data_IF_762013393372
#
_entry.id   IF_762013393372
#
_cell.length_a   1.000
_cell.length_b   1.000
_cell.length_c   1.000
_cell.angle_alpha   90.00
_cell.angle_beta   90.00
_cell.angle_gamma   90.00
#
_symmetry.space_group_name_H-M   'P 1'
#
loop_
_entity.id
_entity.type
_entity.pdbx_description
1 polymer ?
#
# COMPACT_ATOMS: atom_id res chain seq x y z
N UNK A 1 16.01 21.88 -44.41
CA UNK A 1 15.34 21.19 -42.99
C UNK A 1 15.54 20.39 -42.58
N UNK A 2 16.78 20.86 -42.03
CA UNK A 2 18.14 19.68 -41.30
C UNK A 2 18.17 20.34 -39.54
N UNK A 3 17.59 21.03 -39.05
CA UNK A 3 17.57 21.78 -38.22
C UNK A 3 17.32 20.96 -36.78
N UNK A 4 15.93 20.42 -37.21
CA UNK A 4 14.77 19.43 -36.24
C UNK A 4 15.35 18.04 -35.48
N UNK A 5 16.21 17.70 -36.36
CA UNK A 5 16.49 16.36 -36.34
C UNK A 5 17.83 16.07 -35.24
N UNK A 6 18.55 16.44 -35.11
CA UNK A 6 19.59 16.65 -33.65
C UNK A 6 18.72 16.31 -32.34
N UNK A 7 17.64 17.17 -31.74
CA UNK A 7 16.69 17.73 -30.57
C UNK A 7 16.06 16.12 -30.40
N UNK A 8 15.60 15.59 -31.90
CA UNK A 8 14.70 14.43 -31.53
C UNK A 8 15.64 13.11 -31.23
N UNK A 9 16.35 13.00 -31.86
CA UNK A 9 17.99 12.17 -31.97
C UNK A 9 18.41 11.64 -30.46
N UNK A 10 18.88 13.08 -29.66
CA UNK A 10 19.10 13.22 -28.48
C UNK A 10 17.73 12.98 -27.23
N UNK A 11 17.03 13.34 -27.84
CA UNK A 11 15.70 12.86 -26.98
C UNK A 11 15.28 11.48 -26.96
N UNK A 12 15.67 10.47 -28.39
CA UNK A 12 15.20 9.03 -28.35
C UNK A 12 16.94 8.35 -27.54
N UNK A 13 18.20 8.91 -27.82
CA UNK A 13 18.78 8.41 -26.89
C UNK A 13 18.62 8.77 -25.59
N UNK A 14 18.66 9.46 -24.95
CA UNK A 14 18.23 9.84 -23.65
C UNK A 14 17.04 9.09 -23.22
N UNK A 15 15.87 8.38 -23.90
CA UNK A 15 14.73 7.91 -23.46
C UNK A 15 15.31 6.19 -23.35
N UNK A 16 16.13 5.97 -24.66
CA UNK A 16 16.69 4.60 -23.98
C UNK A 16 17.73 4.65 -22.93
N UNK A 17 18.48 5.08 -23.35
CA UNK A 17 19.42 5.34 -21.96
C UNK A 17 19.01 4.70 -20.36
N UNK A 18 17.79 6.23 -20.01
CA UNK A 18 16.87 6.17 -19.05
C UNK A 18 16.19 4.81 -18.91
N UNK A 19 15.66 4.16 -19.91
CA UNK A 19 15.13 2.83 -19.96
C UNK A 19 16.22 1.31 -19.95
N UNK A 20 17.14 1.92 -20.16
CA UNK A 20 18.36 0.68 -20.10
C UNK A 20 18.98 0.96 -18.40
N UNK A 21 18.71 1.79 -17.70
CA UNK A 21 19.54 2.28 -16.40
C UNK A 21 20.70 2.70 -16.66
N UNK A 22 20.77 3.52 -17.46
CA UNK A 22 22.00 3.82 -17.98
C UNK A 22 22.14 5.65 -17.54
N UNK A 23 21.22 6.03 -17.10
CA UNK A 23 21.16 7.59 -16.34
C UNK A 23 22.08 7.47 -14.95
N UNK A 24 22.49 9.00 -14.72
CA UNK A 24 23.09 8.72 -13.74
C UNK A 24 22.52 8.45 -12.06
N UNK A 25 22.65 8.10 -11.34
CA UNK A 25 21.90 7.71 -9.76
C UNK A 25 21.03 8.53 -9.52
N UNK A 26 21.42 9.68 -9.56
CA UNK A 26 20.62 11.08 -9.11
C UNK A 26 19.50 11.15 -9.78
N UNK A 27 19.24 11.04 -10.77
CA UNK A 27 17.98 11.17 -12.00
C UNK A 27 17.06 10.43 -11.38
N UNK A 28 17.47 8.64 -11.15
CA UNK A 28 16.56 7.88 -10.79
C UNK A 28 15.97 8.16 -9.08
N UNK A 29 17.03 8.56 -8.09
CA UNK A 29 16.55 9.29 -7.10
C UNK A 29 15.92 10.07 -7.01
N UNK A 30 15.46 11.45 -8.44
CA UNK A 30 14.93 12.41 -8.29
C UNK A 30 13.33 11.96 -8.73
N UNK A 31 13.60 10.34 -9.43
CA UNK A 31 12.05 10.44 -9.87
C UNK A 31 11.48 9.30 -9.11
N UNK A 32 12.25 8.48 -8.20
CA UNK A 32 11.88 8.10 -6.89
C UNK A 32 10.97 8.82 -5.90
N UNK A 33 11.58 10.13 -5.64
CA UNK A 33 10.83 11.24 -5.20
C UNK A 33 10.15 11.93 -5.44
N UNK A 34 9.94 11.64 -6.61
CA UNK A 34 8.59 12.35 -7.46
C UNK A 34 7.54 11.39 -7.60
N UNK A 35 7.37 9.95 -7.48
CA UNK A 35 6.74 8.92 -7.46
C UNK A 35 6.04 8.85 -5.94
N UNK A 36 6.97 8.92 -5.26
CA UNK A 36 6.35 8.76 -3.78
C UNK A 36 6.05 10.05 -3.36
N UNK A 37 6.36 11.04 -3.96
CA UNK A 37 5.40 12.24 -3.43
C UNK A 37 4.05 12.37 -4.18
N UNK A 38 3.53 11.46 -5.53
CA UNK A 38 2.17 11.36 -6.15
C UNK A 38 1.66 10.32 -5.52
N UNK A 39 2.30 9.26 -4.85
CA UNK A 39 1.83 8.04 -3.92
C UNK A 39 2.56 7.40 -4.27
N UNK A 40 2.53 7.37 -5.56
CA UNK A 40 3.19 5.72 -6.52
C UNK A 40 4.11 5.15 -5.92
N UNK A 41 3.60 4.05 -5.40
CA UNK A 41 4.99 3.08 -4.39
C UNK A 41 4.99 2.31 -5.79
N UNK A 42 4.51 1.87 -6.23
CA UNK A 42 5.03 1.05 -7.59
C UNK A 42 5.90 1.04 -8.20
N UNK A 43 5.36 2.79 -9.04
CA UNK A 43 6.83 3.52 -9.77
C UNK A 43 8.15 3.79 -8.80
N UNK A 44 8.03 4.23 -8.02
CA UNK A 44 8.94 4.17 -7.38
C UNK A 44 9.71 3.24 -7.04
N UNK A 45 9.28 1.80 -6.29
CA UNK A 45 10.00 0.59 -6.70
C UNK A 45 10.68 0.53 -7.77
N UNK A 46 9.39 0.24 -9.05
CA UNK A 46 9.98 -0.14 -10.18
C UNK A 46 11.07 1.00 -10.54
N UNK A 47 11.27 1.76 -10.28
CA UNK A 47 12.40 3.01 -10.97
C UNK A 47 13.74 2.67 -9.84
N UNK A 48 13.70 2.38 -8.22
CA UNK A 48 14.43 1.74 -7.60
C UNK A 48 15.20 0.71 -8.03
N UNK A 49 14.54 -0.40 -8.61
CA UNK A 49 14.74 -1.42 -9.23
C UNK A 49 15.93 -1.23 -10.34
N UNK A 50 15.68 -0.55 -11.35
CA UNK A 50 15.80 0.00 -12.44
C UNK A 50 17.42 0.82 -12.03
N UNK A 51 17.94 1.59 -11.09
CA UNK A 51 18.54 2.23 -10.61
C UNK A 51 19.88 1.30 -9.97
N UNK A 52 19.51 -0.02 -9.51
CA UNK A 52 20.47 -0.88 -8.86
C UNK A 52 20.55 -2.24 -9.96
N UNK A 53 20.05 -2.30 -10.18
CA UNK A 53 20.19 -3.44 -11.52
C UNK A 53 21.53 -3.63 -12.89
N UNK A 54 22.14 -2.52 -12.36
CA UNK A 54 23.07 -2.68 -13.44
C UNK A 54 24.71 -1.85 -12.83
N UNK A 55 24.03 -1.41 -11.68
CA UNK A 55 25.19 -0.68 -10.89
C UNK A 55 24.94 -0.46 -9.49
N UNK A 56 25.87 -0.62 -8.83
CA UNK A 56 26.39 -0.86 -7.05
C UNK A 56 25.43 0.25 -6.35
N UNK A 57 24.27 0.12 -5.56
CA UNK A 57 23.65 1.20 -4.80
C UNK A 57 24.79 2.37 -4.50
N UNK A 58 25.01 3.86 -4.58
CA UNK A 58 25.47 4.66 -4.06
C UNK A 58 24.51 5.34 -3.33
N UNK A 59 25.73 5.96 -1.89
CA UNK A 59 24.55 6.78 -0.91
C UNK A 59 22.78 7.02 -0.99
N UNK A 60 23.42 7.92 -1.86
CA UNK A 60 22.13 8.69 -2.54
C UNK A 60 20.87 7.77 -2.79
N UNK A 61 21.16 6.23 -3.14
CA UNK A 61 19.91 5.43 -3.73
C UNK A 61 19.80 4.63 -2.45
N UNK A 62 21.10 4.49 -1.54
CA UNK A 62 20.52 3.68 -0.32
C UNK A 62 19.09 4.70 0.66
N UNK A 63 19.66 5.86 0.59
CA UNK A 63 19.01 7.01 1.30
C UNK A 63 17.83 6.92 0.65
N UNK A 64 17.60 6.79 -0.64
CA UNK A 64 15.87 6.82 -1.72
C UNK A 64 15.32 5.11 -1.20
N UNK A 65 16.09 4.00 -1.21
CA UNK A 65 15.40 2.93 -0.12
C UNK A 65 14.78 3.07 0.71
N UNK A 66 15.37 4.11 1.85
CA UNK A 66 15.32 3.99 3.00
C UNK A 66 13.83 4.70 3.31
N UNK A 67 13.34 5.72 2.32
CA UNK A 67 12.21 6.70 2.27
C UNK A 67 11.47 5.95 1.49
N UNK A 68 11.57 4.97 0.59
CA UNK A 68 10.53 4.54 0.41
C UNK A 68 10.15 3.07 1.50
N UNK A 69 11.21 2.44 1.92
CA UNK A 69 10.67 1.48 3.60
C UNK A 69 9.95 2.52 4.10
N UNK A 70 9.81 3.38 4.58
CA UNK A 70 9.48 4.33 5.30
C UNK A 70 8.36 4.49 5.44
N UNK A 71 8.14 4.85 3.97
CA UNK A 71 6.42 5.55 2.99
C UNK A 71 5.57 3.97 3.38
N UNK A 72 6.58 2.81 2.71
CA UNK A 72 5.67 1.46 3.11
C UNK A 72 4.99 1.47 4.77
N UNK A 73 6.02 1.98 5.67
CA UNK A 73 6.05 1.80 7.12
C UNK A 73 4.35 2.91 7.41
N UNK A 74 4.41 4.47 7.09
CA UNK A 74 3.54 4.78 7.24
C UNK A 74 1.80 4.10 6.80
N UNK A 75 1.89 3.80 5.54
CA UNK A 75 0.86 3.21 4.87
C UNK A 75 0.45 1.98 5.38
N UNK A 76 1.09 1.03 6.40
CA UNK A 76 0.75 -0.09 6.76
C UNK A 76 0.20 0.25 8.16
N UNK A 77 1.11 1.20 8.88
CA UNK A 77 0.44 2.40 10.45
C UNK A 77 -0.77 2.83 10.00
N UNK A 78 -1.24 3.05 8.93
CA UNK A 78 -2.55 3.66 8.38
C UNK A 78 -3.04 2.83 8.09
N UNK A 79 -3.46 1.65 7.36
CA UNK A 79 -4.29 0.34 7.19
C UNK A 79 -4.86 -0.20 8.68
N UNK A 80 -3.32 -0.20 9.44
CA UNK A 80 -3.35 -0.77 10.65
C UNK A 80 -4.69 -0.22 11.66
N UNK A 81 -4.17 1.25 11.64
CA UNK A 81 -5.57 1.79 12.48
C UNK A 81 -6.77 1.52 12.01
N UNK A 82 -7.18 1.35 10.72
CA UNK A 82 -8.35 1.37 9.80
C UNK A 82 -8.94 -0.14 10.17
N UNK A 83 -8.30 -1.64 10.48
CA UNK A 83 -8.57 -2.44 10.44
C UNK A 83 -8.67 -2.35 12.24
N UNK A 84 -8.29 -1.93 12.88
CA UNK A 84 -8.65 -1.42 14.50
C UNK A 84 -9.80 -0.61 14.52
N UNK A 85 -10.19 0.06 14.06
CA UNK A 85 -11.34 0.49 14.28
C UNK A 85 -12.43 -0.47 13.48
N UNK A 86 -11.75 -0.76 12.59
CA UNK A 86 -13.00 -1.83 12.02
C UNK A 86 -13.25 -2.95 13.18
N UNK A 87 -12.39 -3.28 13.88
CA UNK A 87 -12.28 -4.96 14.99
C UNK A 87 -13.23 -4.31 16.13
N UNK A 88 -13.04 -3.08 16.50
CA UNK A 88 -13.73 -2.03 17.44
C UNK A 88 -15.09 -2.31 17.40
N UNK A 89 -15.86 -1.81 15.87
CA UNK A 89 -17.01 -1.86 15.47
C UNK A 89 -17.46 -3.02 16.13
N UNK A 90 -16.88 -4.13 15.32
CA UNK A 90 -17.60 -5.28 15.34
C UNK A 90 -17.51 -5.97 16.69
N UNK A 91 -16.25 -5.46 17.17
CA UNK A 91 -16.61 -6.37 19.11
C UNK A 91 -17.82 -5.55 19.55
N UNK A 92 -17.47 -3.89 19.32
CA UNK A 92 -18.80 -3.56 20.22
C UNK A 92 -20.05 -3.74 19.58
N UNK A 93 -20.58 -4.01 18.35
CA UNK A 93 -21.60 -4.59 17.72
C UNK A 93 -22.18 -6.41 18.58
N UNK A 94 -21.44 -7.19 18.45
CA UNK A 94 -21.10 -8.31 19.04
C UNK A 94 -21.44 -8.09 20.68
N UNK A 95 -20.86 -6.78 22.07
CA UNK A 95 -21.09 -6.96 22.55
C UNK A 95 -22.54 -6.33 22.94
N UNK A 96 -23.20 -5.43 22.20
CA UNK A 96 -24.49 -5.30 22.14
C UNK A 96 -25.41 -5.91 21.65
N UNK A 97 -25.44 -7.01 20.49
CA UNK A 97 -25.96 -7.81 20.76
C UNK A 97 -26.06 -9.04 21.91
N UNK A 98 -24.98 -9.30 22.38
CA UNK A 98 -25.60 -10.24 23.68
C UNK A 98 -25.43 -9.38 24.64
N UNK A 99 -25.69 -8.14 24.72
CA UNK A 99 -26.61 -7.63 26.18
C UNK A 99 -28.17 -7.46 25.45
N UNK A 100 -28.48 -7.15 24.05
CA UNK A 100 -29.68 -7.35 23.39
C UNK A 100 -30.07 -8.45 23.45
N UNK A 101 -29.68 -10.02 23.24
CA UNK A 101 -30.04 -11.36 23.18
C UNK A 101 -30.18 -11.58 24.93
N UNK A 102 -29.29 -10.68 25.42
CA UNK A 102 -29.96 -11.21 27.24
C UNK A 102 -30.97 -10.63 27.37
N UNK A 103 -31.32 -9.23 27.42
CA UNK A 103 -32.30 -8.79 27.51
C UNK A 103 -33.96 -8.91 27.32
N UNK A 104 -33.91 -9.80 25.77
CA UNK A 104 -34.47 -10.19 24.91
C UNK A 104 -34.91 -11.60 25.21
N UNK A 105 -34.09 -12.35 26.14
CA UNK A 105 -33.74 -13.44 26.44
C UNK A 105 -34.99 -13.58 27.84
N UNK A 106 -34.74 -11.91 28.46
CA UNK A 106 -36.09 -12.25 29.55
C UNK A 106 -37.07 -11.77 29.45
N UNK A 107 -37.45 -11.10 27.92
CA UNK A 107 -38.39 -10.71 27.53
C UNK A 107 -39.45 -11.77 26.79
N UNK A 108 -38.67 -12.19 25.65
CA UNK A 108 -39.32 -13.58 24.93
C UNK A 108 -39.80 -14.91 25.84
N UNK A 109 -39.31 -14.24 26.99
CA UNK A 109 -39.34 -15.57 27.94
C UNK A 109 -41.34 -16.03 27.96
N UNK A 110 -41.42 -14.99 28.09
CA UNK A 110 -43.34 -14.64 27.80
C UNK A 110 -44.33 -14.61 25.97
N UNK A 111 -43.28 -14.35 24.87
CA UNK A 111 -44.28 -13.99 23.35
C UNK A 111 -43.21 -14.73 22.54
N UNK A 112 -43.70 -15.36 21.46
CA UNK A 112 -42.73 -16.20 20.41
C UNK A 112 -41.82 -15.46 19.73
N UNK A 113 -40.97 -16.34 19.36
CA UNK A 113 -39.47 -15.61 18.54
C UNK A 113 -40.15 -15.41 17.24
N UNK A 114 -39.25 -14.02 16.67
CA UNK A 114 -38.56 -13.67 15.27
C UNK A 114 -37.28 -13.31 15.29
N UNK A 115 -36.45 -14.14 14.29
CA UNK A 115 -34.73 -13.17 14.76
C UNK A 115 -34.88 -12.33 12.98
N UNK A 116 -33.59 -11.09 14.09
CA UNK A 116 -33.78 -9.32 13.66
C UNK A 116 -32.86 -9.86 12.25
N UNK A 117 -33.34 -8.70 10.93
CA UNK A 117 -32.29 -8.81 9.68
C UNK A 117 -31.02 -7.77 9.92
N UNK A 118 -30.07 -8.34 9.93
CA UNK A 118 -29.05 -7.48 10.30
C UNK A 118 -27.01 -8.20 9.28
N UNK A 119 -27.39 -9.29 9.10
CA UNK A 119 -26.27 -10.33 8.60
C UNK A 119 -25.34 -9.81 7.74
N UNK A 120 -25.96 -9.08 6.67
CA UNK A 120 -25.18 -8.33 5.14
C UNK A 120 -24.59 -7.27 5.66
N UNK A 121 -24.33 -6.18 6.56
CA UNK A 121 -23.14 -5.41 7.52
C UNK A 121 -22.34 -5.59 7.88
N UNK A 122 -22.34 -6.96 8.66
CA UNK A 122 -21.03 -7.65 9.41
C UNK A 122 -20.07 -8.42 8.09
N UNK A 123 -21.05 -8.80 7.03
CA UNK A 123 -20.07 -9.65 6.08
C UNK A 123 -19.18 -8.58 5.33
N UNK A 124 -19.88 -7.12 5.12
CA UNK A 124 -19.08 -6.66 4.37
C UNK A 124 -17.86 -5.78 4.69
N UNK A 125 -18.23 -5.78 6.71
CA UNK A 125 -16.94 -4.80 7.16
C UNK A 125 -15.63 -6.19 7.66
N UNK A 126 -16.38 -7.62 6.95
CA UNK A 126 -14.95 -8.48 6.99
C UNK A 126 -14.49 -8.81 5.89
N UNK A 127 -15.25 -8.44 4.76
CA UNK A 127 -14.97 -8.39 3.75
C UNK A 127 -13.74 -7.27 3.63
N UNK A 128 -13.74 -5.94 3.71
CA UNK A 128 -13.08 -4.59 3.99
C UNK A 128 -11.64 -5.15 5.40
N UNK A 129 -12.10 -5.63 6.01
CA UNK A 129 -10.63 -6.30 6.98
C UNK A 129 -10.04 -6.96 6.32
N UNK A 130 -10.48 -8.36 5.80
CA UNK A 130 -9.43 -9.34 5.04
C UNK A 130 -8.63 -8.30 3.74
N UNK A 131 -9.52 -7.77 3.07
CA UNK A 131 -8.68 -6.65 1.59
C UNK A 131 -7.40 -5.78 2.54
N UNK A 132 -8.04 -5.31 3.66
CA UNK A 132 -6.58 -4.43 4.55
C UNK A 132 -6.15 -5.18 4.68
N UNK A 133 -6.27 -6.60 5.30
CA UNK A 133 -5.10 -7.57 5.98
C UNK A 133 -4.19 -8.32 4.60
N UNK A 134 -5.16 -8.13 3.80
CA UNK A 134 -4.00 -8.68 2.47
C UNK A 134 -2.99 -7.50 1.26
N UNK A 135 -3.89 -6.00 1.86
CA UNK A 135 -2.79 -4.82 1.19
C UNK A 135 -2.30 -4.88 2.16
N UNK A 136 -1.56 -4.87 3.85
CA UNK A 136 -0.75 -5.08 4.50
C UNK A 136 0.18 -6.03 4.00
N UNK A 137 -0.01 -7.13 4.03
CA UNK A 137 0.84 -8.39 3.16
C UNK A 137 1.58 -8.27 2.29
N UNK A 138 0.88 -7.71 1.11
CA UNK A 138 1.63 -7.47 -0.37
C UNK A 138 3.01 -5.95 -0.08
N UNK A 139 2.39 -5.02 1.29
CA UNK A 139 2.86 -3.95 1.38
C UNK A 139 4.63 -4.60 1.89
N UNK A 140 4.01 -5.54 2.93
CA UNK A 140 5.55 -6.23 3.58
C UNK A 140 6.21 -6.99 2.51
N UNK A 141 5.62 -7.60 1.62
CA UNK A 141 6.32 -8.17 0.74
C UNK A 141 7.30 -7.63 0.17
N UNK A 142 6.82 -6.16 -0.51
CA UNK A 142 7.50 -5.14 -1.26
C UNK A 142 8.42 -4.95 -0.41
N UNK A 143 8.53 -4.85 1.08
CA UNK A 143 9.61 -4.27 1.64
C UNK A 143 10.67 -5.43 1.64
N UNK A 144 10.73 -6.37 2.34
CA UNK A 144 11.15 -7.77 2.26
C UNK A 144 12.20 -7.85 1.24
N UNK A 145 11.40 -7.64 -0.13
CA UNK A 145 12.28 -7.61 -1.34
C UNK A 145 13.30 -6.69 -1.77
N UNK A 146 12.87 -5.45 -1.35
CA UNK A 146 13.78 -4.13 -1.06
C UNK A 146 14.82 -4.51 -0.62
N UNK A 147 14.89 -5.14 0.77
CA UNK A 147 15.75 -5.42 2.05
C UNK A 147 16.56 -6.46 0.92
N UNK A 148 16.74 -6.87 0.58
CA UNK A 148 16.97 -8.28 -0.51
C UNK A 148 18.13 -7.70 -1.43
N UNK A 149 17.84 -6.72 -1.60
CA UNK A 149 18.14 -5.77 -2.95
C UNK A 149 19.63 -5.32 -2.55
N UNK A 150 19.76 -4.73 -1.18
CA UNK A 150 21.00 -4.00 -0.80
C UNK A 150 21.75 -5.18 -0.42
#
# INVERSE_FOLDING_TARGET
>A
MLALLPGLLVKLATRGARRLGLMPQSTYVHEIMQALKRGDLDEAVSVYRLCVSRRQASNITEVARELIEQFVDIRVDKLQSRIDEIENILRARKSLHARLRRWWARVLGLFGRKPLPEARCESELRAELAEHKAMIEGLLDIKTHLRSIG
#
